data_IF_745732375859
#
_entry.id   IF_745732375859
#
_cell.length_a   1.000
_cell.length_b   1.000
_cell.length_c   1.000
_cell.angle_alpha   90.00
_cell.angle_beta   90.00
_cell.angle_gamma   90.00
#
_symmetry.space_group_name_H-M   'P 1'
#
loop_
_entity.id
_entity.type
_entity.pdbx_description
1 polymer ?
#
# COMPACT_ATOMS: atom_id res chain seq x y z
N UNK A 1 -41.10 -16.51 -55.05
CA UNK A 1 -42.07 -16.20 -55.27
C UNK A 1 -42.18 -14.71 -54.22
N UNK A 2 -42.15 -13.27 -55.24
CA UNK A 2 -42.68 -12.34 -54.21
C UNK A 2 -44.12 -12.25 -54.24
N UNK A 3 -44.58 -11.60 -53.23
CA UNK A 3 -44.86 -10.10 -53.21
C UNK A 3 -44.49 -9.47 -51.97
N UNK A 4 -43.65 -8.38 -52.06
CA UNK A 4 -43.83 -7.19 -52.39
C UNK A 4 -45.25 -6.81 -51.49
N UNK A 5 -45.29 -6.51 -50.65
CA UNK A 5 -45.77 -4.40 -50.14
C UNK A 5 -45.33 -3.27 -49.48
N UNK A 6 -45.28 -2.46 -50.38
CA UNK A 6 -44.48 -1.09 -49.15
C UNK A 6 -46.07 0.02 -48.83
N UNK A 7 -45.48 0.40 -47.81
CA UNK A 7 -46.58 1.50 -47.47
C UNK A 7 -45.51 2.40 -46.44
N UNK A 8 -45.13 3.77 -47.25
CA UNK A 8 -44.66 4.90 -46.80
C UNK A 8 -45.10 5.48 -45.70
N UNK A 9 -44.66 5.80 -44.93
CA UNK A 9 -44.98 7.65 -44.42
C UNK A 9 -45.13 7.61 -42.88
N UNK A 10 -43.95 7.78 -42.08
CA UNK A 10 -43.79 9.98 -41.99
C UNK A 10 -43.08 9.79 -40.71
N UNK A 11 -42.13 10.76 -41.33
CA UNK A 11 -40.79 11.33 -40.68
C UNK A 11 -41.49 12.42 -39.94
N UNK A 12 -40.68 12.23 -38.78
CA UNK A 12 -40.56 13.55 -38.00
C UNK A 12 -39.78 13.75 -37.30
N UNK A 13 -39.07 14.68 -38.24
CA UNK A 13 -37.60 15.74 -37.68
C UNK A 13 -38.16 16.52 -36.55
N UNK A 14 -37.65 15.81 -35.62
CA UNK A 14 -37.75 17.09 -34.29
C UNK A 14 -36.30 16.92 -33.77
N UNK A 15 -35.22 18.06 -34.59
CA UNK A 15 -33.93 18.61 -33.82
C UNK A 15 -34.49 18.60 -32.16
N UNK A 16 -33.47 18.13 -31.21
CA UNK A 16 -33.55 18.67 -30.10
C UNK A 16 -32.08 18.90 -30.11
N UNK A 17 -31.73 20.00 -30.48
CA UNK A 17 -30.34 20.18 -30.62
C UNK A 17 -30.33 21.19 -28.99
N UNK A 18 -29.52 19.90 -28.12
CA UNK A 18 -29.12 20.22 -26.99
C UNK A 18 -27.52 20.36 -27.21
N UNK A 19 -27.37 21.97 -26.99
CA UNK A 19 -26.47 22.45 -27.24
C UNK A 19 -25.96 22.62 -25.91
N UNK A 20 -25.11 22.02 -25.30
CA UNK A 20 -24.84 21.31 -23.96
C UNK A 20 -23.19 22.04 -24.35
N UNK A 21 -22.37 22.76 -23.89
CA UNK A 21 -21.17 23.23 -24.51
C UNK A 21 -20.72 22.93 -22.78
N UNK A 22 -20.29 20.97 -22.45
CA UNK A 22 -20.02 20.70 -21.42
C UNK A 22 -18.34 21.51 -21.56
N UNK A 23 -18.43 21.75 -20.36
CA UNK A 23 -17.06 22.54 -20.02
C UNK A 23 -15.71 20.99 -20.02
N UNK A 24 -14.80 20.85 -20.32
CA UNK A 24 -13.90 19.67 -20.62
C UNK A 24 -13.78 19.35 -19.24
N UNK A 25 -14.24 18.11 -18.55
CA UNK A 25 -14.26 17.60 -17.33
C UNK A 25 -12.67 17.52 -17.16
N UNK A 26 -12.00 18.23 -16.32
CA UNK A 26 -10.76 18.17 -16.24
C UNK A 26 -9.85 16.86 -15.67
N UNK A 27 -9.08 16.28 -16.18
CA UNK A 27 -8.46 14.97 -15.92
C UNK A 27 -8.36 14.58 -14.54
N UNK A 28 -8.72 13.61 -13.87
CA UNK A 28 -8.29 13.71 -12.42
C UNK A 28 -6.90 13.54 -12.17
N UNK A 29 -6.87 14.91 -10.97
CA UNK A 29 -5.59 14.85 -10.39
C UNK A 29 -5.05 14.22 -9.95
N UNK A 30 -3.90 13.79 -10.21
CA UNK A 30 -3.36 12.72 -9.79
C UNK A 30 -3.04 12.88 -8.09
N UNK A 31 -3.04 12.22 -7.13
CA UNK A 31 -3.44 11.88 -5.83
C UNK A 31 -1.71 12.37 -5.32
N UNK A 32 -0.34 11.88 -6.17
CA UNK A 32 0.66 12.10 -5.28
C UNK A 32 1.47 13.48 -6.04
N UNK A 33 0.59 13.69 -6.64
CA UNK A 33 1.48 14.99 -7.43
C UNK A 33 1.60 16.58 -6.02
N UNK A 34 1.19 16.38 -5.32
CA UNK A 34 1.40 17.20 -3.77
C UNK A 34 1.59 16.42 -2.92
N UNK A 35 1.91 15.00 -2.95
CA UNK A 35 1.57 13.79 -1.56
C UNK A 35 2.95 14.72 -0.75
N UNK A 36 2.74 14.61 0.83
CA UNK A 36 3.61 15.20 1.81
C UNK A 36 3.75 13.67 2.48
N UNK A 37 3.35 12.70 2.06
CA UNK A 37 3.28 11.74 3.34
C UNK A 37 4.22 10.38 2.26
N UNK A 38 4.86 9.93 3.37
CA UNK A 38 6.00 8.44 2.30
C UNK A 38 5.08 7.36 3.22
N UNK A 39 5.25 6.83 2.37
CA UNK A 39 5.07 4.90 2.20
C UNK A 39 6.72 4.48 2.98
N UNK A 40 7.04 3.83 4.31
CA UNK A 40 7.87 3.34 4.52
C UNK A 40 8.19 1.84 4.70
N UNK A 41 8.29 0.88 3.16
CA UNK A 41 7.94 -0.68 3.74
C UNK A 41 9.71 -1.37 3.94
N UNK A 42 9.65 -2.51 4.21
CA UNK A 42 11.23 -3.52 4.41
C UNK A 42 11.41 -3.15 5.53
N UNK A 43 11.01 -2.75 6.71
CA UNK A 43 11.73 -2.38 8.13
C UNK A 43 11.92 -3.55 8.67
N UNK A 44 12.78 -3.48 9.75
CA UNK A 44 13.29 -4.72 10.53
C UNK A 44 11.84 -4.68 11.27
N UNK A 45 11.55 -5.99 12.04
CA UNK A 45 10.40 -5.57 13.33
C UNK A 45 11.13 -5.00 14.18
N UNK A 46 12.49 -5.07 14.45
CA UNK A 46 12.92 -4.48 15.59
C UNK A 46 13.28 -2.75 15.52
N UNK A 47 13.04 -2.57 14.29
CA UNK A 47 13.48 -1.17 13.66
C UNK A 47 12.33 -0.10 15.07
N UNK A 48 13.53 0.84 15.55
CA UNK A 48 12.41 1.47 16.79
C UNK A 48 11.70 3.09 15.43
N UNK A 49 10.62 3.49 16.44
CA UNK A 49 10.27 5.23 15.84
C UNK A 49 11.60 5.74 15.64
N UNK A 50 12.31 6.21 16.83
CA UNK A 50 13.49 7.05 17.19
C UNK A 50 14.64 6.94 16.08
N UNK A 51 14.77 5.63 15.68
CA UNK A 51 15.83 4.85 14.73
C UNK A 51 15.76 5.84 13.05
N UNK A 52 14.01 5.54 12.81
CA UNK A 52 12.80 5.90 11.68
C UNK A 52 13.32 7.53 12.21
N UNK A 53 12.68 8.48 12.78
CA UNK A 53 12.68 9.31 13.02
C UNK A 53 14.24 10.20 12.54
N UNK A 54 15.48 9.72 13.52
CA UNK A 54 16.74 10.29 13.14
C UNK A 54 17.19 10.14 11.85
N UNK A 55 16.93 8.86 10.95
CA UNK A 55 17.37 8.92 9.35
C UNK A 55 16.74 9.64 8.76
N UNK A 56 15.10 9.87 9.00
CA UNK A 56 14.04 10.39 8.52
C UNK A 56 14.32 12.24 8.32
N UNK A 57 14.45 12.36 9.71
CA UNK A 57 15.25 13.87 9.92
C UNK A 57 16.19 14.41 8.97
N UNK A 58 17.00 13.57 8.00
CA UNK A 58 17.98 13.91 7.43
C UNK A 58 17.63 14.93 5.77
N UNK A 59 16.15 14.52 5.48
CA UNK A 59 15.49 15.40 4.42
C UNK A 59 14.72 16.26 4.70
N UNK A 60 14.19 16.11 5.87
CA UNK A 60 13.34 17.88 6.46
C UNK A 60 12.87 17.46 7.51
N UNK A 61 12.21 18.32 7.82
CA UNK A 61 11.34 18.33 9.22
C UNK A 61 9.86 17.22 9.40
N UNK A 62 10.07 16.29 10.20
CA UNK A 62 9.08 15.32 10.13
C UNK A 62 7.84 16.18 11.11
N UNK A 63 6.65 16.32 9.93
CA UNK A 63 5.16 16.46 10.83
C UNK A 63 4.46 15.61 11.35
N UNK A 64 4.88 14.55 10.83
CA UNK A 64 4.12 13.24 11.76
C UNK A 64 4.66 11.96 11.30
N UNK A 65 5.22 10.86 12.30
CA UNK A 65 5.77 9.87 12.02
C UNK A 65 4.62 9.10 12.69
N UNK A 66 4.34 7.58 11.87
CA UNK A 66 3.17 6.80 12.82
C UNK A 66 3.87 5.23 11.90
N UNK A 67 4.41 4.56 12.88
CA UNK A 67 4.67 2.98 13.47
C UNK A 67 3.22 2.12 12.62
N UNK A 68 3.84 1.26 11.79
CA UNK A 68 2.96 0.06 11.18
C UNK A 68 2.87 -1.01 12.35
N UNK A 69 1.64 -1.10 12.51
CA UNK A 69 1.42 -2.15 13.87
C UNK A 69 0.26 -3.69 13.16
N UNK A 70 0.86 -4.83 13.51
CA UNK A 70 -0.24 -5.52 13.63
C UNK A 70 -1.60 -5.31 14.03
N UNK A 71 -2.07 -5.35 13.43
CA UNK A 71 -3.63 -5.17 13.93
C UNK A 71 -4.13 -5.96 14.69
N UNK A 72 -3.76 -7.20 15.30
CA UNK A 72 -4.04 -8.21 16.58
C UNK A 72 -3.11 -7.85 17.61
N UNK A 73 -1.55 -8.01 17.20
CA UNK A 73 -0.96 -8.00 18.47
C UNK A 73 -0.35 -6.91 19.09
N UNK A 74 -0.27 -5.68 18.50
CA UNK A 74 0.07 -4.38 18.36
C UNK A 74 1.84 -4.16 17.75
N UNK A 75 2.10 -5.68 17.67
CA UNK A 75 3.41 -5.22 17.73
C UNK A 75 3.91 -4.19 16.08
N UNK A 76 4.91 -3.71 15.95
CA UNK A 76 5.90 -3.40 14.38
C UNK A 76 5.81 -4.38 13.93
N UNK A 77 5.32 -3.87 12.71
CA UNK A 77 5.09 -4.46 11.52
C UNK A 77 5.85 -4.72 10.22
N UNK A 78 6.79 -3.66 10.56
CA UNK A 78 7.99 -3.71 9.33
C UNK A 78 7.23 -2.40 8.28
N UNK A 79 6.69 -1.78 8.62
CA UNK A 79 6.65 -0.69 7.74
C UNK A 79 6.04 0.64 8.28
N UNK A 80 5.89 2.00 7.95
CA UNK A 80 5.58 3.08 9.04
C UNK A 80 5.31 4.33 7.84
N UNK A 81 4.81 5.25 8.55
CA UNK A 81 4.69 6.33 7.57
C UNK A 81 5.09 7.19 8.11
N UNK A 82 6.06 8.35 7.10
CA UNK A 82 6.29 9.64 7.50
C UNK A 82 5.66 10.40 6.94
N UNK A 83 5.37 11.76 7.58
CA UNK A 83 4.80 12.98 7.18
C UNK A 83 5.38 14.15 6.84
N UNK A 84 6.06 15.23 5.93
CA UNK A 84 7.15 16.01 5.91
C UNK A 84 5.69 17.18 5.78
N UNK A 85 6.55 18.09 5.57
CA UNK A 85 5.71 19.51 5.80
C UNK A 85 5.64 20.04 4.45
N UNK A 86 6.75 19.95 3.13
CA UNK A 86 6.45 19.85 2.18
C UNK A 86 6.67 18.85 1.00
N UNK A 87 6.12 18.96 -0.29
CA UNK A 87 6.48 17.79 -1.13
C UNK A 87 7.64 17.99 -1.29
N UNK A 88 8.59 18.57 -1.28
CA UNK A 88 10.27 18.56 -2.03
C UNK A 88 10.94 17.72 -1.01
N UNK A 89 10.71 17.76 0.38
CA UNK A 89 10.91 17.51 1.40
C UNK A 89 10.99 15.62 1.01
N UNK A 90 9.39 14.98 0.65
CA UNK A 90 9.45 13.77 0.59
C UNK A 90 10.17 13.28 -0.49
N UNK A 91 10.30 14.17 -1.87
CA UNK A 91 11.08 13.91 -2.79
C UNK A 91 12.37 13.20 -2.64
N UNK A 92 12.80 14.61 -1.84
CA UNK A 92 14.53 14.17 -1.59
C UNK A 92 14.72 13.34 -0.65
N UNK A 93 13.59 12.68 -0.16
CA UNK A 93 13.54 11.38 0.58
C UNK A 93 13.68 9.80 -0.02
N UNK A 94 12.81 9.88 -0.70
CA UNK A 94 12.79 9.23 -2.11
C UNK A 94 13.61 9.14 -2.60
N UNK A 95 14.79 10.46 -2.70
CA UNK A 95 16.06 10.23 -3.73
C UNK A 95 17.44 9.36 -3.08
N UNK A 96 17.21 10.38 -1.98
CA UNK A 96 18.36 10.27 -0.88
C UNK A 96 18.44 8.86 0.36
N UNK A 97 17.41 8.70 0.54
CA UNK A 97 17.32 8.06 1.47
C UNK A 97 16.46 6.39 0.81
N UNK A 98 15.67 7.08 0.39
CA UNK A 98 15.12 5.77 -0.21
C UNK A 98 15.78 4.59 -0.95
N UNK A 99 16.01 3.35 -0.89
CA UNK A 99 16.80 2.36 -1.47
C UNK A 99 18.18 2.14 -0.36
N UNK A 100 18.59 2.54 1.04
CA UNK A 100 19.53 2.98 2.00
C UNK A 100 19.40 1.80 3.09
N UNK A 101 19.94 1.77 3.76
CA UNK A 101 20.61 0.82 5.07
C UNK A 101 19.33 0.99 6.20
N UNK A 102 18.63 0.06 6.97
CA UNK A 102 18.22 0.89 8.21
C UNK A 102 18.17 -0.70 8.64
N UNK A 103 19.06 -0.91 9.49
CA UNK A 103 19.01 -2.69 10.78
C UNK A 103 19.43 -3.60 9.60
N UNK A 104 20.14 -3.18 8.99
CA UNK A 104 21.02 -4.19 8.29
C UNK A 104 19.70 -4.37 6.47
N UNK A 105 18.86 -3.42 6.56
CA UNK A 105 17.73 -3.52 5.59
C UNK A 105 17.55 -2.71 4.87
N UNK A 106 17.58 -3.06 3.06
CA UNK A 106 17.11 -2.11 2.14
C UNK A 106 16.08 -1.80 2.04
N UNK A 107 15.50 -0.13 2.86
CA UNK A 107 14.17 0.49 3.25
C UNK A 107 13.88 1.01 1.69
N UNK A 108 12.59 0.63 1.66
CA UNK A 108 11.79 0.90 0.59
C UNK A 108 10.65 2.28 0.81
N UNK A 109 10.93 3.75 -0.25
CA UNK A 109 10.09 4.56 0.05
C UNK A 109 9.17 4.73 -1.00
N UNK A 110 7.77 5.12 -0.32
CA UNK A 110 7.10 5.41 -1.96
C UNK A 110 6.00 6.89 -1.21
N UNK A 111 5.53 7.62 -2.44
CA UNK A 111 4.67 8.81 -1.99
C UNK A 111 3.15 7.85 -2.09
N UNK A 112 2.95 8.13 -0.60
CA UNK A 112 1.66 8.54 -0.15
C UNK A 112 0.47 9.17 -0.40
N UNK A 113 -0.44 8.79 -0.57
CA UNK A 113 -1.53 10.03 -0.46
C UNK A 113 -2.09 10.70 0.54
N UNK A 114 -1.69 9.83 1.64
CA UNK A 114 -1.46 11.09 3.06
C UNK A 114 -2.12 9.51 3.91
N UNK A 115 -1.62 10.09 5.59
CA UNK A 115 -2.20 9.16 6.00
C UNK A 115 -3.75 8.93 6.89
N UNK A 116 -4.40 8.06 6.93
CA UNK A 116 -5.92 8.08 7.45
C UNK A 116 -5.92 6.91 8.59
N UNK A 117 -6.84 7.07 9.68
CA UNK A 117 -6.72 6.33 10.76
C UNK A 117 -7.24 5.05 10.55
N UNK A 118 -6.35 4.21 10.87
CA UNK A 118 -6.58 2.37 10.76
C UNK A 118 -5.88 1.97 9.33
N UNK A 119 -4.92 2.48 8.87
CA UNK A 119 -3.79 2.47 7.69
C UNK A 119 -2.23 2.24 7.92
N UNK A 120 -2.57 2.40 10.29
CA UNK A 120 -1.36 1.71 10.79
C UNK A 120 -1.49 0.45 10.50
N UNK A 121 -2.56 -0.66 10.55
CA UNK A 121 -2.62 -1.87 10.65
C UNK A 121 -2.25 -2.58 9.33
N UNK A 122 -1.27 -3.36 9.78
CA UNK A 122 -1.31 -4.72 8.51
C UNK A 122 -2.77 -4.94 7.99
N UNK A 123 -2.50 -5.65 6.81
CA UNK A 123 -3.59 -6.13 6.09
C UNK A 123 -3.81 -7.23 5.82
N UNK A 124 -3.05 -8.31 6.02
CA UNK A 124 -2.82 -9.82 6.15
C UNK A 124 -3.65 -10.51 7.20
N UNK A 125 -3.72 -11.93 6.66
CA UNK A 125 -4.71 -12.90 7.54
C UNK A 125 -4.60 -13.37 8.71
N UNK A 126 -3.40 -12.97 8.94
CA UNK A 126 -2.80 -13.32 10.40
C UNK A 126 -2.34 -11.69 11.34
N UNK A 127 -3.00 -10.50 10.80
CA UNK A 127 -2.54 -9.10 11.27
C UNK A 127 -1.72 -8.34 10.99
N UNK A 128 -0.27 -9.01 10.36
CA UNK A 128 0.61 -8.46 10.15
C UNK A 128 0.59 -7.96 8.34
N UNK A 129 1.35 -8.08 7.66
CA UNK A 129 1.84 -7.43 6.33
C UNK A 129 1.53 -8.38 5.31
N UNK A 130 0.44 -7.98 4.28
CA UNK A 130 -0.10 -9.06 3.06
C UNK A 130 1.21 -9.83 2.62
N UNK A 131 2.58 -9.10 2.63
CA UNK A 131 3.66 -10.00 2.01
C UNK A 131 4.32 -10.84 2.80
N UNK A 132 4.22 -10.69 4.40
CA UNK A 132 4.94 -11.42 5.35
C UNK A 132 3.76 -12.28 5.48
N UNK A 133 2.61 -12.93 4.74
CA UNK A 133 2.06 -14.01 5.05
C UNK A 133 2.67 -15.15 4.02
N UNK A 134 2.99 -14.84 2.71
CA UNK A 134 3.04 -15.38 1.61
C UNK A 134 4.87 -15.39 1.42
N UNK A 135 5.78 -15.27 2.10
CA UNK A 135 6.81 -14.93 2.12
C UNK A 135 7.76 -16.63 2.15
N UNK A 136 8.20 -17.23 1.47
CA UNK A 136 8.81 -18.33 0.95
C UNK A 136 10.18 -18.19 1.63
N UNK A 137 11.08 -16.66 1.37
CA UNK A 137 12.27 -16.86 2.65
C UNK A 137 12.47 -16.84 3.73
N UNK A 138 13.40 -17.47 4.40
CA UNK A 138 13.55 -17.60 5.52
C UNK A 138 14.23 -15.39 6.44
N UNK A 139 13.58 -14.96 6.75
CA UNK A 139 14.23 -14.10 7.74
C UNK A 139 13.56 -13.39 8.57
N UNK A 140 14.83 -13.23 9.76
CA UNK A 140 14.96 -13.21 10.88
C UNK A 140 14.16 -12.04 11.68
N UNK A 141 14.72 -10.83 10.21
CA UNK A 141 14.47 -9.48 10.88
C UNK A 141 12.72 -9.24 10.95
N UNK A 142 11.94 -10.45 10.08
CA UNK A 142 10.60 -10.56 9.38
C UNK A 142 9.94 -11.54 10.46
N UNK A 143 10.16 -12.34 11.96
CA UNK A 143 9.90 -13.78 12.44
C UNK A 143 9.83 -14.87 11.36
N UNK A 144 10.43 -14.90 11.04
CA UNK A 144 11.12 -16.63 10.38
C UNK A 144 10.62 -16.44 8.78
N UNK A 145 10.05 -17.49 8.88
CA UNK A 145 9.27 -18.03 7.29
C UNK A 145 7.81 -17.58 7.62
N UNK A 146 7.15 -16.97 5.93
CA UNK A 146 5.85 -16.55 6.10
C UNK A 146 4.87 -17.32 6.74
N UNK A 147 4.06 -16.20 7.00
CA UNK A 147 2.67 -17.29 8.37
C UNK A 147 2.01 -18.07 7.74
N UNK A 148 1.60 -18.03 6.55
CA UNK A 148 0.56 -19.81 5.42
C UNK A 148 1.89 -20.46 5.64
N UNK A 149 3.44 -20.17 5.87
CA UNK A 149 4.07 -21.56 5.58
C UNK A 149 4.61 -22.36 6.73
N UNK A 150 4.60 -21.06 7.94
CA UNK A 150 4.73 -21.73 9.45
C UNK A 150 3.54 -22.50 9.94
N UNK A 151 2.26 -22.00 9.55
CA UNK A 151 1.09 -23.16 10.03
C UNK A 151 0.85 -24.31 9.47
N UNK A 152 1.77 -24.51 7.90
CA UNK A 152 1.82 -26.07 7.56
C UNK A 152 2.55 -26.21 8.10
N UNK A 153 3.79 -26.05 8.33
CA UNK A 153 4.81 -27.00 9.01
C UNK A 153 4.42 -27.16 9.79
N UNK A 154 3.85 -26.54 11.35
CA UNK A 154 2.64 -26.80 12.36
C UNK A 154 2.02 -27.76 12.35
N UNK A 155 1.17 -27.62 11.17
CA UNK A 155 -0.23 -29.19 11.01
C UNK A 155 0.58 -30.09 10.58
N UNK A 156 1.99 -30.62 9.95
CA UNK A 156 2.68 -31.75 9.39
C UNK A 156 3.17 -31.73 10.88
N UNK A 157 4.00 -31.12 11.44
CA UNK A 157 4.60 -31.95 12.91
C UNK A 157 3.79 -32.28 13.83
N UNK A 158 2.59 -31.60 14.03
CA UNK A 158 1.50 -32.25 14.72
C UNK A 158 1.13 -33.85 14.40
N UNK A 159 0.67 -33.72 12.76
CA UNK A 159 0.19 -35.02 12.16
C UNK A 159 0.84 -36.37 12.41
N UNK A 160 2.24 -35.96 11.90
CA UNK A 160 3.58 -37.16 12.18
C UNK A 160 3.34 -37.16 13.89
N UNK A 161 3.35 -36.89 14.92
CA UNK A 161 3.28 -36.88 15.75
C UNK A 161 2.58 -37.70 16.70
N UNK A 162 1.08 -37.22 16.38
CA UNK A 162 -0.09 -38.18 16.48
C UNK A 162 -0.45 -39.50 15.79
N UNK A 163 0.85 -39.63 14.51
CA UNK A 163 0.47 -41.43 14.44
C UNK A 163 1.78 -41.93 14.48
N UNK A 164 2.43 -41.06 16.11
CA UNK A 164 3.46 -42.35 16.26
C UNK A 164 2.91 -42.33 18.41
N UNK A 165 1.58 -41.83 18.46
CA UNK A 165 0.95 -42.16 19.99
C UNK A 165 -0.18 -43.18 19.54
#
# INVERSE_FOLDING_TARGET
>A
MRPYFNKRGRRNDRNDEHNGDGEPEQPPEDPLANATTLYVGNLSFYTTEEQVYELFSKCGEIKRLVMGLDRFNKTPCGFCFVEYYTHQDALDCMKYIGGTKLDERIIRTDLDPGFEEGRQYGRGKSGGQVRDEYREEFDEGRGGLGRALQGRERSLENDDYGRLA
#
